data_IF_906314792753
#
_entry.id   IF_906314792753
#
_cell.length_a   1.000
_cell.length_b   1.000
_cell.length_c   1.000
_cell.angle_alpha   90.00
_cell.angle_beta   90.00
_cell.angle_gamma   90.00
#
_symmetry.space_group_name_H-M   'P 1'
#
loop_
_entity.id
_entity.type
_entity.pdbx_description
1 polymer ?
#
# COMPACT_ATOMS: atom_id res chain seq x y z
N UNK A 1 -3.40 -18.78 13.50
CA UNK A 1 -3.63 -18.20 11.97
C UNK A 1 -2.78 -17.43 11.90
N UNK A 2 -1.77 -17.12 10.56
CA UNK A 2 -0.65 -16.14 10.43
C UNK A 2 -1.25 -15.20 9.21
N UNK A 3 -0.80 -13.99 9.64
CA UNK A 3 -1.59 -12.77 8.85
C UNK A 3 -0.25 -12.01 7.97
N UNK A 4 -0.52 -10.71 6.82
CA UNK A 4 0.52 -9.97 6.71
C UNK A 4 -0.49 -8.29 7.08
N UNK A 5 0.23 -7.29 7.25
CA UNK A 5 -0.99 -6.21 6.80
C UNK A 5 0.46 -5.30 5.91
N UNK A 6 -0.54 -5.52 4.44
CA UNK A 6 0.12 -5.37 3.15
C UNK A 6 0.43 -3.64 3.13
N UNK A 7 -0.51 -2.46 3.80
CA UNK A 7 -0.05 -1.32 3.78
C UNK A 7 -0.53 -0.84 4.96
N UNK A 8 0.46 -0.63 6.03
CA UNK A 8 0.17 0.44 7.30
C UNK A 8 1.53 1.62 7.36
N UNK A 9 0.92 2.44 8.54
CA UNK A 9 1.65 4.09 8.25
C UNK A 9 2.57 3.73 9.67
N UNK A 10 3.68 3.09 10.30
CA UNK A 10 3.31 3.04 11.65
C UNK A 10 4.35 4.50 12.29
N UNK A 11 4.85 4.83 11.89
CA UNK A 11 5.14 6.31 12.17
C UNK A 11 4.66 7.50 13.13
N UNK A 12 3.46 7.02 12.56
CA UNK A 12 2.15 8.11 13.54
C UNK A 12 2.23 7.27 15.03
N UNK A 13 2.24 6.01 15.20
CA UNK A 13 2.45 4.98 16.29
C UNK A 13 3.91 5.26 17.05
N UNK A 14 4.97 5.83 15.87
CA UNK A 14 6.53 5.83 16.67
C UNK A 14 6.58 7.23 17.37
N UNK A 15 5.59 8.11 16.74
CA UNK A 15 6.06 9.83 17.15
C UNK A 15 4.94 9.55 18.17
N UNK A 16 4.34 8.79 18.42
CA UNK A 16 3.72 9.22 19.92
C UNK A 16 4.01 8.11 21.21
N UNK A 17 5.48 7.59 20.69
CA UNK A 17 5.50 6.31 21.68
C UNK A 17 4.43 5.20 22.12
N UNK A 18 3.68 4.58 21.09
CA UNK A 18 2.80 3.79 21.20
C UNK A 18 3.12 2.20 20.52
N UNK A 19 4.19 2.54 19.60
CA UNK A 19 4.89 1.74 18.47
C UNK A 19 5.15 0.19 19.06
N UNK A 20 4.97 0.00 20.47
CA UNK A 20 5.62 -0.98 21.36
C UNK A 20 4.38 -1.79 21.49
N UNK A 21 3.25 -0.81 21.63
CA UNK A 21 1.84 -1.59 22.38
C UNK A 21 1.36 -1.73 20.83
N UNK A 22 1.29 -1.18 19.85
CA UNK A 22 0.56 -1.82 18.81
C UNK A 22 1.15 -3.00 17.56
N UNK A 23 2.75 -3.22 18.41
CA UNK A 23 3.49 -4.35 17.54
C UNK A 23 3.20 -5.50 18.73
N UNK A 24 2.86 -5.07 19.92
CA UNK A 24 2.35 -6.41 20.74
C UNK A 24 0.67 -7.28 20.61
N UNK A 25 -0.23 -5.60 20.26
CA UNK A 25 -1.39 -6.65 19.82
C UNK A 25 -1.64 -6.97 18.74
N UNK A 26 -0.94 -6.66 17.91
CA UNK A 26 -0.63 -7.15 16.68
C UNK A 26 -0.44 -8.92 16.45
N UNK A 27 0.63 -8.88 17.12
CA UNK A 27 1.64 -9.96 17.97
C UNK A 27 0.71 -11.10 18.20
N UNK A 28 -0.41 -10.63 18.80
CA UNK A 28 -1.03 -11.46 19.88
C UNK A 28 -2.32 -11.77 18.91
N UNK A 29 -2.85 -11.23 18.16
CA UNK A 29 -3.82 -11.46 16.64
C UNK A 29 -2.74 -12.62 15.32
N UNK A 30 -1.65 -12.56 15.63
CA UNK A 30 -1.08 -13.56 14.75
C UNK A 30 -0.59 -12.87 13.76
N UNK A 31 -0.45 -11.26 13.52
CA UNK A 31 0.27 -10.51 12.82
C UNK A 31 1.50 -10.70 12.46
N UNK A 32 2.24 -11.58 11.60
CA UNK A 32 4.00 -11.76 11.33
C UNK A 32 4.22 -10.54 10.77
N UNK A 33 3.99 -9.91 9.81
CA UNK A 33 4.69 -9.09 9.13
C UNK A 33 3.86 -7.92 8.48
N UNK A 34 4.59 -6.60 8.49
CA UNK A 34 3.98 -5.60 7.84
C UNK A 34 5.25 -4.95 7.10
N UNK A 35 4.07 -4.26 6.31
CA UNK A 35 4.58 -3.09 5.10
C UNK A 35 4.58 -1.92 5.26
N UNK A 36 5.39 -1.48 5.94
CA UNK A 36 5.82 0.27 6.30
C UNK A 36 5.57 1.03 5.11
N UNK A 37 4.52 1.83 4.38
CA UNK A 37 4.44 2.46 3.47
C UNK A 37 5.13 3.98 3.30
N UNK A 38 6.23 4.26 3.05
CA UNK A 38 6.55 5.46 3.12
C UNK A 38 6.12 6.35 1.85
N UNK A 39 5.80 8.03 2.70
CA UNK A 39 4.74 9.02 1.94
C UNK A 39 5.48 10.24 1.58
N UNK A 40 6.67 10.44 2.02
CA UNK A 40 7.79 11.15 2.27
C UNK A 40 9.34 11.30 2.53
N UNK A 41 10.11 12.02 2.12
CA UNK A 41 11.55 11.61 2.87
C UNK A 41 11.26 11.97 4.52
N UNK A 42 10.34 12.35 4.93
CA UNK A 42 9.99 12.38 6.28
C UNK A 42 9.55 11.54 7.62
N UNK A 43 9.45 10.36 6.60
CA UNK A 43 8.82 8.72 7.42
C UNK A 43 10.27 7.60 6.94
N UNK A 44 10.83 7.67 5.44
CA UNK A 44 11.39 7.21 4.75
C UNK A 44 12.81 6.72 5.64
N UNK A 45 13.40 6.91 5.96
CA UNK A 45 14.31 6.70 7.38
C UNK A 45 14.10 6.14 8.91
N UNK A 46 12.68 6.50 9.23
CA UNK A 46 12.78 6.02 10.49
C UNK A 46 11.87 4.26 9.84
N UNK A 47 11.11 4.91 8.75
CA UNK A 47 10.71 3.08 8.81
C UNK A 47 11.64 1.78 7.53
N UNK A 48 12.96 2.58 7.29
CA UNK A 48 13.99 1.61 7.66
C UNK A 48 14.76 1.10 8.30
N UNK A 49 14.77 2.18 9.46
CA UNK A 49 15.65 1.74 11.40
C UNK A 49 14.63 0.87 11.54
N UNK A 50 13.16 0.83 11.27
CA UNK A 50 12.12 -0.14 11.96
C UNK A 50 12.51 -1.48 11.62
N UNK A 51 12.54 -1.76 9.98
CA UNK A 51 13.04 -2.71 9.67
C UNK A 51 14.44 -2.99 9.10
N UNK A 52 15.17 -2.45 9.89
CA UNK A 52 16.37 -2.40 10.32
C UNK A 52 16.41 -3.57 12.01
N UNK A 53 15.95 -3.09 12.32
CA UNK A 53 15.66 -3.72 14.49
C UNK A 53 14.83 -4.30 14.16
N UNK A 54 13.71 -4.79 13.60
CA UNK A 54 12.74 -5.73 13.23
C UNK A 54 12.76 -6.84 11.85
N UNK A 55 14.33 -6.97 11.91
CA UNK A 55 14.45 -7.66 10.42
C UNK A 55 13.50 -9.34 10.47
N UNK A 56 12.92 -9.08 9.35
CA UNK A 56 11.85 -10.38 8.83
C UNK A 56 10.25 -9.97 9.57
N UNK A 57 9.88 -9.12 10.17
CA UNK A 57 8.69 -8.78 10.43
C UNK A 57 8.50 -7.60 9.92
N UNK A 58 9.41 -6.04 10.12
CA UNK A 58 9.21 -4.94 9.47
C UNK A 58 9.35 -5.45 7.87
N UNK A 59 9.00 -4.76 6.90
CA UNK A 59 9.48 -4.14 5.82
C UNK A 59 9.08 -2.73 5.51
N UNK A 60 9.22 -1.65 4.47
CA UNK A 60 9.24 -0.75 4.05
C UNK A 60 9.14 -0.66 2.61
N UNK A 61 8.47 0.48 2.23
CA UNK A 61 8.84 1.12 1.05
C UNK A 61 8.94 2.59 0.83
N UNK A 62 9.43 3.40 -0.04
CA UNK A 62 9.53 4.85 -0.36
C UNK A 62 9.05 5.07 -1.49
N UNK A 63 8.37 6.91 -1.55
CA UNK A 63 7.58 7.19 -2.52
C UNK A 63 7.54 8.21 -1.71
N UNK A 64 6.95 9.23 -2.83
CA UNK A 64 6.58 10.87 -2.43
C UNK A 64 4.88 10.83 -2.75
N UNK A 65 4.23 10.77 -1.58
CA UNK A 65 2.92 10.83 -1.87
C UNK A 65 1.99 11.75 -2.68
N UNK A 66 0.84 11.91 -3.36
CA UNK A 66 0.51 12.77 -4.24
C UNK A 66 0.06 13.87 -3.06
N UNK A 67 -0.41 14.23 -2.00
CA UNK A 67 -0.31 15.12 -0.63
C UNK A 67 0.78 15.64 -0.34
N UNK A 68 1.94 15.16 -0.66
CA UNK A 68 3.57 15.97 -0.37
C UNK A 68 4.05 16.14 -1.56
N UNK A 69 4.06 15.92 -2.78
CA UNK A 69 3.91 16.40 -3.66
C UNK A 69 3.83 18.16 -4.02
N UNK A 70 5.31 18.79 -3.99
CA UNK A 70 5.57 20.29 -3.77
C UNK A 70 6.23 20.33 -5.32
N UNK A 71 6.36 21.90 -5.05
CA UNK A 71 8.00 22.36 -6.65
C UNK A 71 9.10 21.37 -6.33
N UNK A 72 9.38 21.53 -5.35
CA UNK A 72 11.09 20.98 -5.56
C UNK A 72 10.89 19.32 -5.12
N UNK A 73 9.82 18.68 -5.13
CA UNK A 73 9.56 16.79 -5.58
C UNK A 73 10.63 16.20 -6.05
N UNK A 74 11.45 17.09 -6.85
CA UNK A 74 12.33 16.59 -7.68
C UNK A 74 13.59 15.99 -6.93
N UNK A 75 14.15 17.20 -6.12
CA UNK A 75 15.10 16.79 -5.57
C UNK A 75 14.89 15.77 -4.26
N UNK A 76 13.49 15.55 -4.03
CA UNK A 76 13.63 13.94 -2.92
C UNK A 76 13.65 12.81 -4.09
N UNK A 77 13.78 13.00 -5.32
CA UNK A 77 13.98 11.99 -6.16
C UNK A 77 15.37 11.16 -6.26
N UNK A 78 16.31 11.94 -6.21
CA UNK A 78 17.81 11.82 -5.97
C UNK A 78 17.69 10.87 -4.62
N UNK A 79 17.36 11.14 -3.38
CA UNK A 79 17.11 10.39 -2.09
C UNK A 79 16.40 9.87 -1.92
N UNK A 80 15.52 9.50 -2.75
CA UNK A 80 14.57 8.10 -2.93
C UNK A 80 15.27 7.14 -3.75
N UNK A 81 16.25 7.42 -4.27
CA UNK A 81 16.77 6.19 -5.19
C UNK A 81 17.89 5.61 -4.77
N UNK A 82 18.22 6.59 -3.81
CA UNK A 82 19.31 6.05 -2.93
C UNK A 82 19.33 4.94 -1.84
N UNK A 83 17.54 4.85 -1.27
CA UNK A 83 17.46 3.85 -0.56
C UNK A 83 18.02 2.49 -1.43
N UNK A 84 17.70 2.26 -2.49
CA UNK A 84 18.22 1.08 -3.35
C UNK A 84 19.57 0.63 -3.25
N UNK A 85 20.74 1.57 -3.01
CA UNK A 85 21.76 1.32 -2.97
C UNK A 85 22.40 0.87 -1.32
N UNK A 86 21.11 0.43 -0.02
CA UNK A 86 21.49 0.71 0.89
C UNK A 86 21.42 -1.03 1.58
N UNK A 87 22.01 -1.19 2.40
CA UNK A 87 22.03 -2.75 2.86
C UNK A 87 20.81 -3.50 2.47
N UNK A 88 19.62 -2.68 3.64
CA UNK A 88 18.75 -3.00 3.80
C UNK A 88 17.71 -2.25 2.87
N UNK A 89 17.26 -2.68 1.51
CA UNK A 89 16.51 -1.87 0.64
C UNK A 89 14.80 -1.66 0.91
N UNK A 90 14.23 -1.20 0.38
CA UNK A 90 12.73 -1.34 0.49
C UNK A 90 11.98 -2.25 -0.56
N UNK A 91 11.25 -2.96 -0.20
CA UNK A 91 10.10 -3.74 -1.04
C UNK A 91 9.57 -3.44 -2.22
N UNK A 92 9.28 -2.00 -2.14
CA UNK A 92 8.43 -1.48 -3.19
C UNK A 92 8.73 -0.39 -3.54
N UNK A 93 8.52 0.67 -4.80
CA UNK A 93 8.48 2.00 -4.67
C UNK A 93 7.27 2.38 -4.90
N UNK A 94 7.00 3.22 -3.71
CA UNK A 94 5.28 3.73 -3.18
C UNK A 94 5.62 4.20 -1.55
N UNK A 95 4.49 4.70 -1.21
CA UNK A 95 3.35 5.36 -1.70
C UNK A 95 3.57 6.28 -3.04
N UNK A 96 3.28 6.14 -4.19
CA UNK A 96 3.43 6.92 -5.36
C UNK A 96 1.71 7.03 -6.14
N UNK A 97 1.15 7.99 -6.95
CA UNK A 97 -0.17 7.88 -7.38
C UNK A 97 -0.88 9.42 -7.71
N UNK A 98 -2.06 9.33 -7.75
CA UNK A 98 -2.79 10.94 -7.72
C UNK A 98 -3.99 10.87 -6.91
N UNK A 99 -3.90 11.86 -6.75
CA UNK A 99 -5.05 12.48 -5.12
C UNK A 99 -5.86 13.59 -6.14
N UNK A 100 -7.20 13.88 -6.80
CA UNK A 100 -8.20 14.62 -7.13
C UNK A 100 -9.00 15.03 -6.15
N UNK A 101 -9.26 13.92 -5.28
CA UNK A 101 -10.13 14.48 -3.92
C UNK A 101 -9.96 15.35 -3.42
N UNK A 102 -8.64 15.99 -3.06
CA UNK A 102 -8.74 17.11 -2.72
C UNK A 102 -7.79 18.12 -3.08
N UNK A 103 -8.55 18.34 -4.34
CA UNK A 103 -7.84 19.98 -5.26
C UNK A 103 -8.78 21.07 -4.73
N UNK A 104 -8.18 21.72 -4.68
CA UNK A 104 -8.92 22.81 -4.13
C UNK A 104 -9.94 23.58 -5.39
N UNK A 105 -10.95 24.14 -4.86
CA UNK A 105 -12.28 24.84 -6.14
C UNK A 105 -11.83 26.06 -7.27
N UNK A 106 -10.76 26.27 -6.91
CA UNK A 106 -10.28 26.96 -7.81
C UNK A 106 -9.27 26.63 -8.99
N UNK A 107 -9.82 26.35 -10.67
CA UNK A 107 -9.63 25.79 -11.76
C UNK A 107 -8.19 25.88 -11.84
N UNK A 108 -7.00 26.96 -12.06
CA UNK A 108 -6.14 27.11 -12.34
C UNK A 108 -5.17 26.63 -11.14
N UNK A 109 -5.15 26.49 -9.56
CA UNK A 109 -4.92 25.98 -8.67
C UNK A 109 -5.09 24.83 -9.05
N UNK A 110 -6.32 23.54 -9.25
CA UNK A 110 -6.10 22.47 -8.86
C UNK A 110 -5.53 21.71 -10.38
N UNK A 111 -5.44 22.68 -11.50
CA UNK A 111 -4.65 22.40 -12.90
C UNK A 111 -2.85 22.30 -12.66
N UNK A 112 -3.01 23.11 -12.13
CA UNK A 112 -1.29 23.18 -11.43
C UNK A 112 -1.08 21.88 -10.46
N UNK A 113 -1.79 21.67 -9.34
CA UNK A 113 -1.41 19.96 -8.81
C UNK A 113 -1.56 19.26 -9.65
N UNK A 114 -2.73 19.08 -10.49
CA UNK A 114 -2.76 17.68 -11.24
C UNK A 114 -1.38 17.99 -11.84
N UNK A 115 -1.01 18.61 -12.44
CA UNK A 115 0.46 18.59 -13.49
C UNK A 115 1.99 18.15 -12.62
N UNK A 116 1.59 18.79 -11.48
CA UNK A 116 2.25 18.42 -10.87
C UNK A 116 2.53 16.82 -10.29
N UNK A 117 1.67 16.27 -9.80
CA UNK A 117 1.40 14.92 -8.90
C UNK A 117 1.32 14.32 -10.51
N UNK A 118 1.06 14.39 -11.67
CA UNK A 118 1.22 13.56 -12.96
C UNK A 118 2.92 13.56 -13.48
N UNK A 119 3.06 14.48 -13.37
CA UNK A 119 4.46 14.24 -13.35
C UNK A 119 5.63 14.14 -12.98
N UNK A 120 5.25 14.03 -10.86
CA UNK A 120 6.13 12.94 -10.13
C UNK A 120 5.64 11.77 -10.11
N UNK A 121 4.59 11.70 -10.30
CA UNK A 121 4.22 10.06 -10.35
C UNK A 121 5.09 9.19 -12.09
N UNK A 122 4.57 10.07 -12.74
CA UNK A 122 5.80 9.38 -13.83
C UNK A 122 7.06 9.39 -13.89
N UNK A 123 8.18 10.64 -13.33
CA UNK A 123 9.14 10.34 -13.08
C UNK A 123 9.54 8.70 -11.96
N UNK A 124 8.49 8.53 -10.98
CA UNK A 124 9.02 8.14 -9.96
C UNK A 124 8.64 6.37 -10.48
N UNK A 125 7.86 6.08 -11.62
CA UNK A 125 7.74 4.77 -11.98
C UNK A 125 8.56 4.64 -13.17
N UNK A 126 9.23 5.97 -13.98
CA UNK A 126 10.08 5.92 -14.63
C UNK A 126 11.16 5.35 -13.74
N UNK A 127 11.70 5.39 -12.55
CA UNK A 127 12.48 5.07 -11.60
C UNK A 127 12.23 3.81 -11.57
N UNK A 128 10.87 3.59 -11.02
CA UNK A 128 10.53 1.71 -10.40
C UNK A 128 10.88 1.13 -11.25
N UNK A 129 10.59 1.56 -13.25
CA UNK A 129 11.17 0.45 -14.16
C UNK A 129 12.64 0.34 -14.38
N UNK A 130 13.24 1.18 -14.05
CA UNK A 130 14.84 1.06 -14.38
C UNK A 130 15.42 -0.13 -13.14
N UNK A 131 15.00 0.56 -11.43
CA UNK A 131 15.10 -0.60 -10.59
C UNK A 131 14.75 -1.90 -10.67
N UNK A 132 13.49 -2.00 -11.33
CA UNK A 132 12.81 -3.30 -11.43
C UNK A 132 12.19 -3.49 -10.31
N UNK A 133 11.38 -2.58 -9.45
CA UNK A 133 10.85 -2.38 -8.45
C UNK A 133 9.52 -2.67 -8.65
N UNK A 134 8.76 -3.60 -7.55
CA UNK A 134 7.35 -3.30 -7.35
C UNK A 134 6.82 -1.66 -6.65
N UNK A 135 5.92 -1.58 -7.43
CA UNK A 135 4.73 -0.66 -7.13
C UNK A 135 4.03 -0.16 -6.59
N UNK A 136 3.90 0.53 -5.17
CA UNK A 136 2.59 0.59 -4.69
C UNK A 136 1.45 1.44 -5.04
N UNK A 137 0.74 1.98 -5.71
CA UNK A 137 -0.22 3.00 -6.42
C UNK A 137 -1.03 3.18 -5.24
N UNK A 138 -1.20 4.79 -5.06
CA UNK A 138 -2.51 5.46 -4.66
C UNK A 138 -3.16 6.37 -5.68
N UNK A 139 -4.84 5.71 -5.58
CA UNK A 139 -5.32 6.52 -6.93
C UNK A 139 -6.94 6.75 -6.14
N UNK A 140 -7.18 8.16 -6.10
CA UNK A 140 -8.39 8.47 -5.62
C UNK A 140 -8.55 9.85 -6.27
N UNK A 141 -10.16 9.62 -7.42
CA UNK A 141 -10.52 9.72 -8.22
C UNK A 141 -9.61 9.99 -9.07
N UNK A 142 -8.79 9.37 -9.17
CA UNK A 142 -7.90 9.36 -10.68
C UNK A 142 -7.34 7.92 -11.42
N UNK A 143 -7.98 7.21 -10.81
CA UNK A 143 -7.68 6.00 -11.40
C UNK A 143 -7.28 5.94 -13.37
N UNK A 144 -8.09 6.73 -14.23
CA UNK A 144 -7.86 6.02 -15.64
C UNK A 144 -6.48 7.42 -15.76
N UNK A 145 -5.98 8.43 -15.37
CA UNK A 145 -4.96 9.06 -15.22
C UNK A 145 -3.79 8.12 -14.63
N UNK A 146 -3.76 7.66 -13.26
CA UNK A 146 -3.22 6.80 -12.89
C UNK A 146 -2.28 5.18 -14.18
N UNK A 147 -3.53 4.70 -14.68
CA UNK A 147 -3.75 3.91 -15.25
C UNK A 147 -3.14 4.07 -16.68
N UNK A 148 -3.18 5.66 -17.46
CA UNK A 148 -2.62 5.70 -18.40
C UNK A 148 -1.10 5.91 -18.46
N UNK A 149 -0.58 6.42 -17.02
CA UNK A 149 0.88 6.92 -17.09
C UNK A 149 1.26 5.08 -16.80
N UNK A 150 0.72 4.86 -16.26
CA UNK A 150 1.54 3.60 -15.78
C UNK A 150 1.71 2.46 -17.35
N UNK A 151 0.57 2.81 -18.22
CA UNK A 151 0.76 2.41 -19.71
C UNK A 151 2.01 2.82 -20.77
N UNK A 152 1.64 4.09 -20.59
CA UNK A 152 2.46 5.10 -20.95
C UNK A 152 3.87 4.87 -20.90
N UNK A 153 4.36 4.71 -19.49
CA UNK A 153 5.81 4.24 -19.07
C UNK A 153 6.07 3.19 -19.70
N UNK A 154 5.33 1.95 -19.96
CA UNK A 154 4.95 0.83 -20.12
C UNK A 154 5.51 -0.02 -18.78
N UNK A 155 5.06 0.14 -17.79
CA UNK A 155 6.01 -0.52 -16.26
C UNK A 155 5.24 -1.49 -16.51
N UNK A 156 5.99 -2.90 -16.23
CA UNK A 156 5.26 -4.19 -15.70
C UNK A 156 4.09 -4.52 -14.71
N UNK A 157 2.81 -4.92 -15.29
CA UNK A 157 1.72 -4.65 -14.23
C UNK A 157 1.73 -5.42 -13.14
N UNK A 158 2.55 -6.63 -13.52
CA UNK A 158 2.94 -7.79 -12.17
C UNK A 158 3.77 -6.88 -11.43
N UNK A 159 4.05 -5.86 -11.47
CA UNK A 159 4.48 -5.28 -10.23
C UNK A 159 4.07 -4.33 -9.70
N UNK A 160 2.76 -4.07 -10.12
CA UNK A 160 1.31 -2.84 -9.70
C UNK A 160 0.80 -3.61 -9.14
N UNK A 161 0.31 -3.15 -7.60
CA UNK A 161 -0.85 -3.20 -6.92
C UNK A 161 -0.99 -1.36 -6.41
N UNK A 162 -2.46 -1.05 -6.72
CA UNK A 162 -3.25 -0.47 -6.22
C UNK A 162 -3.69 -0.64 -4.72
N UNK A 163 -3.31 0.09 -3.85
CA UNK A 163 -3.64 -0.08 -2.86
C UNK A 163 -4.98 0.76 -1.97
N UNK A 164 -5.98 -0.05 -1.32
CA UNK A 164 -7.00 0.71 -0.62
C UNK A 164 -7.56 0.68 -1.55
N UNK A 165 -8.15 -0.08 -2.43
CA UNK A 165 -8.61 -0.15 -3.79
C UNK A 165 -10.24 0.61 -3.85
N UNK A 166 -10.71 1.42 -4.37
CA UNK A 166 -11.73 1.95 -4.25
C UNK A 166 -12.60 2.32 -5.08
N UNK A 167 -12.17 1.64 -6.31
CA UNK A 167 -13.26 1.90 -7.57
C UNK A 167 -14.04 0.80 -7.58
N UNK A 168 -14.74 0.76 -8.96
CA UNK A 168 -15.96 -0.22 -9.03
C UNK A 168 -15.13 -1.46 -10.14
N UNK A 169 -16.23 -2.63 -10.54
CA UNK A 169 -15.89 -3.55 -10.96
C UNK A 169 -14.97 -3.47 -12.46
N UNK A 170 -15.12 -2.00 -13.20
CA UNK A 170 -14.84 -2.11 -14.53
C UNK A 170 -13.30 -1.69 -14.27
N UNK A 171 -13.40 -0.84 -13.29
CA UNK A 171 -11.34 -0.29 -13.20
C UNK A 171 -10.78 -1.81 -12.77
N UNK A 172 -11.35 -2.67 -11.81
CA UNK A 172 -10.54 -3.68 -10.92
C UNK A 172 -10.62 -5.03 -12.13
N UNK A 173 -11.67 -5.19 -13.41
CA UNK A 173 -11.44 -6.23 -14.37
C UNK A 173 -10.05 -4.96 -15.57
N UNK A 174 -10.19 -4.01 -15.78
CA UNK A 174 -9.01 -3.40 -16.14
C UNK A 174 -7.31 -3.87 -15.55
N UNK A 175 -7.64 -3.79 -13.83
CA UNK A 175 -6.09 -4.15 -13.62
C UNK A 175 -5.97 -5.65 -13.18
N UNK A 176 -7.19 -6.19 -13.27
CA UNK A 176 -6.91 -7.87 -13.09
C UNK A 176 -6.35 -8.45 -14.86
N UNK A 177 -7.00 -7.77 -16.04
CA UNK A 177 -6.59 -7.93 -17.36
C UNK A 177 -4.99 -7.93 -17.63
N UNK A 178 -4.46 -6.82 -17.25
CA UNK A 178 -2.35 -6.77 -16.85
C UNK A 178 -2.07 -7.58 -15.58
N UNK A 179 -2.42 -8.13 -15.25
CA UNK A 179 -2.19 -8.58 -14.10
C UNK A 179 -1.52 -8.22 -12.77
N UNK A 180 -2.40 -6.59 -12.82
CA UNK A 180 -2.12 -5.85 -11.51
C UNK A 180 -2.76 -6.37 -10.50
N UNK A 181 -1.93 -6.37 -9.25
CA UNK A 181 -3.00 -6.65 -7.76
C UNK A 181 -3.60 -5.37 -7.45
N UNK A 182 -4.67 -5.22 -6.22
CA UNK A 182 -5.02 -4.47 -6.09
C UNK A 182 -5.41 -5.14 -4.10
N UNK A 183 -5.22 -4.49 -3.26
CA UNK A 183 -5.50 -4.75 -1.63
C UNK A 183 -6.69 -3.82 -0.95
N UNK A 184 -6.96 -4.60 -0.14
CA UNK A 184 -8.57 -4.56 0.25
C UNK A 184 -8.37 -3.77 1.78
N UNK A 185 -9.01 -2.66 2.46
CA UNK A 185 -9.10 -2.66 3.69
C UNK A 185 -10.95 -3.12 4.29
N UNK A 186 -10.94 -2.60 5.49
CA UNK A 186 -11.99 -2.58 6.37
C UNK A 186 -13.43 -1.34 5.73
N UNK A 187 -12.65 -0.59 4.67
CA UNK A 187 -13.64 0.32 3.77
C UNK A 187 -14.53 -0.31 2.99
N UNK A 188 -13.87 -1.16 2.18
CA UNK A 188 -14.67 -1.88 1.26
C UNK A 188 -16.07 -2.46 2.13
N UNK A 189 -16.22 -2.57 3.38
CA UNK A 189 -17.31 -3.27 3.83
C UNK A 189 -18.63 -2.14 4.42
N UNK A 190 -18.07 -0.74 4.22
CA UNK A 190 -18.44 0.35 4.68
C UNK A 190 -19.83 0.56 4.42
N UNK A 191 -21.29 0.22 4.41
CA UNK A 191 -22.36 0.66 4.32
C UNK A 191 -22.83 0.99 2.78
N UNK A 192 -21.86 2.26 2.47
CA UNK A 192 -22.36 2.61 1.40
C UNK A 192 -21.13 2.63 -0.08
N UNK A 193 -20.47 1.31 0.37
CA UNK A 193 -19.03 1.24 -0.29
C UNK A 193 -19.69 -0.38 -1.31
N UNK A 194 -21.26 -0.12 -1.40
CA UNK A 194 -21.09 -1.56 -2.06
C UNK A 194 -21.02 -1.83 -3.79
N UNK A 195 -20.48 -1.11 -4.12
CA UNK A 195 -20.40 -1.21 -5.57
C UNK A 195 -18.60 -2.00 -5.60
N UNK A 196 -17.51 -1.32 -4.32
CA UNK A 196 -16.44 -2.15 -4.22
C UNK A 196 -16.28 -3.33 -3.26
N UNK A 197 -17.45 -3.73 -2.34
CA UNK A 197 -17.73 -4.98 -2.30
C UNK A 197 -18.21 -5.54 -3.21
N UNK A 198 -18.74 -5.59 -3.85
CA UNK A 198 -19.32 -6.11 -5.55
C UNK A 198 -18.41 -6.34 -6.22
N UNK A 199 -17.14 -5.48 -6.57
CA UNK A 199 -15.99 -5.87 -7.44
C UNK A 199 -15.31 -6.63 -6.48
N UNK A 200 -14.92 -6.42 -5.29
CA UNK A 200 -14.12 -7.73 -4.11
C UNK A 200 -14.85 -8.70 -4.56
N UNK A 201 -16.05 -9.20 -4.66
CA UNK A 201 -16.67 -10.37 -4.80
C UNK A 201 -16.55 -11.26 -6.12
N UNK A 202 -16.20 -10.48 -7.30
CA UNK A 202 -15.65 -10.69 -8.25
C UNK A 202 -14.49 -11.26 -8.91
N UNK A 203 -13.37 -9.98 -8.10
CA UNK A 203 -12.03 -10.38 -7.79
C UNK A 203 -11.82 -11.63 -7.33
N UNK A 204 -12.39 -12.40 -6.38
CA UNK A 204 -11.81 -13.88 -5.74
C UNK A 204 -10.64 -13.86 -5.06
N UNK A 205 -10.28 -14.52 -4.53
CA UNK A 205 -9.21 -14.53 -3.24
C UNK A 205 -7.55 -14.77 -3.81
N UNK A 206 -8.11 -15.26 -5.21
CA UNK A 206 -6.44 -15.71 -6.03
C UNK A 206 -5.23 -14.86 -5.94
N UNK A 207 -5.81 -13.65 -5.35
CA UNK A 207 -4.91 -12.39 -5.56
C UNK A 207 -4.91 -11.21 -4.58
N UNK A 208 -6.02 -11.70 -3.83
CA UNK A 208 -6.20 -11.10 -2.77
C UNK A 208 -5.56 -10.34 -2.17
N UNK A 209 -5.01 -9.53 -1.41
CA UNK A 209 -4.19 -9.00 -0.54
C UNK A 209 -4.89 -7.91 0.53
N UNK A 210 -4.92 -8.35 1.73
CA UNK A 210 -5.64 -7.21 3.12
C UNK A 210 -4.59 -6.37 3.40
N UNK A 211 -5.05 -5.14 4.05
CA UNK A 211 -4.15 -4.00 4.59
C UNK A 211 -4.99 -3.16 5.61
N UNK A 212 -4.51 -2.28 6.12
CA UNK A 212 -5.30 -1.87 7.21
C UNK A 212 -5.23 -0.09 6.90
N UNK A 213 -4.27 0.22 6.45
CA UNK A 213 -3.90 1.91 6.02
C UNK A 213 -4.17 2.64 7.36
N UNK A 214 -3.04 1.71 8.09
CA UNK A 214 -3.31 2.45 10.01
C UNK A 214 -2.24 3.52 9.75
N UNK A 215 -2.92 4.47 10.59
CA UNK A 215 -3.67 4.85 11.72
C UNK A 215 -5.31 5.18 10.84
N UNK A 216 -5.47 5.44 9.67
CA UNK A 216 -6.19 5.78 8.65
C UNK A 216 -7.31 4.50 8.69
N UNK A 217 -8.94 4.64 8.07
CA UNK A 217 -9.94 4.00 7.73
C UNK A 217 -10.39 2.34 8.77
N UNK A 218 -10.73 3.09 10.03
CA UNK A 218 -11.46 1.91 10.99
C UNK A 218 -12.32 1.24 10.78
N UNK A 219 -12.27 -0.08 11.47
CA UNK A 219 -13.13 -1.00 11.30
C UNK A 219 -14.66 -1.12 10.88
N UNK A 220 -15.20 0.38 11.57
CA UNK A 220 -16.71 0.97 11.51
C UNK A 220 -16.49 2.37 11.16
N UNK A 221 -17.16 2.64 10.07
CA UNK A 221 -17.04 4.20 9.48
C UNK A 221 -17.65 5.14 10.89
N UNK A 222 -16.53 6.21 11.13
CA UNK A 222 -17.11 7.08 11.83
C UNK A 222 -16.77 7.14 13.21
N UNK A 223 -15.90 5.60 13.43
CA UNK A 223 -15.23 5.69 14.85
C UNK A 223 -14.12 6.51 14.71
N UNK A 224 -13.70 6.83 16.30
CA UNK A 224 -13.17 8.18 16.33
C UNK A 224 -11.54 7.43 17.01
N UNK A 225 -11.64 5.98 17.37
CA UNK A 225 -10.15 5.46 17.45
C UNK A 225 -9.48 5.26 16.37
N UNK A 226 -8.34 5.43 16.47
CA UNK A 226 -7.22 5.39 15.26
C UNK A 226 -7.41 3.79 15.23
N UNK A 227 -6.98 3.91 13.67
CA UNK A 227 -7.01 2.24 13.68
C UNK A 227 -5.17 1.50 13.40
N UNK A 228 -5.32 0.18 14.15
CA UNK A 228 -4.33 -0.26 14.12
C UNK A 228 -4.02 -1.86 13.33
N UNK A 229 -2.64 -2.09 12.98
CA UNK A 229 -2.99 -3.34 12.41
C UNK A 229 -3.36 -4.66 13.04
N UNK A 230 -3.59 -5.28 14.12
CA UNK A 230 -4.22 -5.51 14.70
C UNK A 230 -5.66 -5.65 14.42
N UNK A 231 -5.84 -5.13 13.49
CA UNK A 231 -7.69 -5.18 12.82
C UNK A 231 -7.63 -6.06 11.71
N UNK A 232 -6.49 -6.50 11.00
CA UNK A 232 -6.11 -7.37 10.23
C UNK A 232 -7.33 -8.48 10.10
N UNK A 233 -6.89 -9.38 11.19
CA UNK A 233 -7.92 -10.86 11.30
C UNK A 233 -9.62 -10.14 11.30
N UNK A 234 -9.95 -9.17 11.79
CA UNK A 234 -11.32 -8.38 11.53
C UNK A 234 -11.56 -8.43 10.26
N UNK A 235 -10.60 -7.86 9.72
CA UNK A 235 -11.14 -7.32 7.85
C UNK A 235 -11.12 -9.20 7.21
N UNK A 236 -10.25 -9.87 7.49
CA UNK A 236 -10.13 -10.75 7.07
C UNK A 236 -11.18 -11.40 7.53
N UNK A 237 -12.48 -11.97 8.30
CA UNK A 237 -13.41 -12.30 9.03
C UNK A 237 -14.54 -11.58 8.16
N UNK A 238 -14.47 -10.86 7.77
CA UNK A 238 -15.24 -9.87 6.84
C UNK A 238 -15.38 -10.45 5.59
N UNK A 239 -14.33 -10.57 4.75
CA UNK A 239 -14.12 -11.78 3.56
C UNK A 239 -14.49 -12.66 3.73
N UNK A 240 -14.24 -13.86 4.64
CA UNK A 240 -14.46 -14.97 4.96
C UNK A 240 -16.37 -15.31 4.68
N UNK A 241 -16.80 -14.17 5.06
CA UNK A 241 -17.94 -14.29 5.66
C UNK A 241 -18.75 -13.30 3.79
N UNK A 242 -17.83 -12.88 3.59
CA UNK A 242 -18.39 -11.91 1.80
C UNK A 242 -18.23 -13.62 0.53
N UNK A 243 -17.42 -14.65 0.81
CA UNK A 243 -16.60 -15.62 0.30
C UNK A 243 -17.11 -16.68 0.98
N UNK A 244 -18.19 -16.46 2.18
CA UNK A 244 -18.79 -18.09 2.72
C UNK A 244 -17.17 -19.36 2.57
N UNK A 245 -16.23 -18.49 2.87
CA UNK A 245 -14.98 -20.04 2.92
C UNK A 245 -14.33 -19.69 4.58
N UNK A 246 -13.47 -21.03 4.99
CA UNK A 246 -13.07 -20.82 6.47
C UNK A 246 -11.79 -19.24 6.50
N UNK A 247 -11.54 -18.47 8.01
CA UNK A 247 -11.25 -17.49 7.88
C UNK A 247 -9.84 -17.98 7.29
N UNK A 248 -9.46 -19.50 7.95
CA UNK A 248 -7.83 -19.90 7.82
C UNK A 248 -7.18 -19.94 6.46
N UNK A 249 -8.36 -20.33 5.42
CA UNK A 249 -7.84 -20.04 4.35
C UNK A 249 -7.51 -18.58 4.01
N UNK A 250 -8.91 -17.87 4.56
CA UNK A 250 -8.63 -16.42 4.07
C UNK A 250 -7.71 -16.20 4.55
N UNK A 251 -6.74 -16.58 5.85
CA UNK A 251 -5.58 -15.66 6.28
C UNK A 251 -4.37 -16.69 5.42
N UNK A 252 -4.17 -17.85 5.19
CA UNK A 252 -3.21 -18.39 4.55
C UNK A 252 -3.48 -17.89 3.03
N UNK A 253 -4.09 -17.72 2.56
CA UNK A 253 -4.27 -17.25 0.76
C UNK A 253 -3.78 -15.50 1.00
N UNK A 254 -4.11 -14.70 1.80
CA UNK A 254 -3.93 -13.12 1.59
C UNK A 254 -2.24 -13.23 1.99
N UNK A 255 -2.23 -14.04 3.17
CA UNK A 255 -0.55 -14.53 3.71
C UNK A 255 0.82 -14.19 2.66
N UNK A 256 0.28 -15.99 1.71
CA UNK A 256 0.58 -16.08 0.33
C UNK A 256 0.80 -14.79 -0.59
N UNK A 257 -0.01 -14.84 -1.18
CA UNK A 257 -0.32 -13.63 -2.01
C UNK A 257 0.38 -12.60 -1.56
N UNK A 258 0.47 -11.65 -0.32
CA UNK A 258 1.50 -10.50 0.34
C UNK A 258 2.91 -10.97 0.11
N UNK A 259 3.37 -11.77 0.34
CA UNK A 259 4.55 -12.65 0.81
C UNK A 259 5.16 -12.94 -1.00
N UNK A 260 4.49 -13.39 -1.93
CA UNK A 260 4.53 -13.20 -3.20
C UNK A 260 4.67 -11.79 -4.35
N UNK A 261 3.86 -11.27 -3.45
CA UNK A 261 3.28 -9.98 -4.50
C UNK A 261 5.07 -9.54 -3.77
N UNK A 262 5.31 -8.67 -3.29
CA UNK A 262 6.31 -8.54 -2.13
C UNK A 262 7.93 -8.91 -2.09
N UNK A 263 7.84 -10.17 -2.53
CA UNK A 263 9.36 -10.71 -2.54
C UNK A 263 9.57 -11.29 -1.60
N UNK A 264 8.75 -11.24 -0.47
CA UNK A 264 9.29 -11.57 1.15
C UNK A 264 9.90 -12.75 1.78
N UNK A 265 9.97 -13.83 0.92
CA UNK A 265 10.54 -14.98 1.52
C UNK A 265 11.73 -14.98 1.29
N UNK A 266 12.59 -14.23 -0.11
CA UNK A 266 14.11 -14.16 -0.29
C UNK A 266 14.76 -13.64 0.92
N UNK A 267 15.42 -14.62 1.66
CA UNK A 267 16.33 -14.91 2.67
C UNK A 267 17.46 -13.74 2.02
N UNK A 268 17.88 -13.10 2.16
CA UNK A 268 18.93 -12.23 1.52
C UNK A 268 20.30 -13.54 2.41
N UNK A 269 21.11 -13.85 0.94
CA UNK A 269 22.04 -14.74 1.81
C UNK A 269 23.16 -14.32 1.58
N UNK A 270 23.32 -13.08 2.91
CA UNK A 270 24.19 -12.11 3.19
C UNK A 270 24.39 -12.26 4.93
N UNK A 271 23.77 -13.51 5.50
CA UNK A 271 23.77 -13.61 7.11
C UNK A 271 24.61 -14.98 7.78
N UNK A 272 25.24 -15.47 6.18
CA UNK A 272 26.28 -16.73 7.23
C UNK A 272 27.55 -16.44 6.91
N UNK A 273 28.21 -15.53 7.71
CA UNK A 273 29.96 -15.41 8.42
C UNK A 273 29.87 -15.12 9.50
#
# INVERSE_FOLDING_TARGET
MNWIDSHCHLKSFYDKRELVNVLSSAADVGLKKFINVGTSPSDWSVYRNLAEHHNNRLYYTVGIHPLYVDQDWSASLDMLKSFWTLSKKPCALGEVGLDYFRLPSETDNANKIVNLQRECLANQLELAKKLESKVVIHSRNAFEDCFSIIDEIGLDWNKVVFHCFSEGLEQLKKLKSRGAKASFTAMTFYERNYKIKSALKWYGTDDLMLETDSPYLPLKRGDRNSNEPSSIPAIGKLVSELFEVPLDLVAKITYENTLDFFNLNKINPTSIS
#
